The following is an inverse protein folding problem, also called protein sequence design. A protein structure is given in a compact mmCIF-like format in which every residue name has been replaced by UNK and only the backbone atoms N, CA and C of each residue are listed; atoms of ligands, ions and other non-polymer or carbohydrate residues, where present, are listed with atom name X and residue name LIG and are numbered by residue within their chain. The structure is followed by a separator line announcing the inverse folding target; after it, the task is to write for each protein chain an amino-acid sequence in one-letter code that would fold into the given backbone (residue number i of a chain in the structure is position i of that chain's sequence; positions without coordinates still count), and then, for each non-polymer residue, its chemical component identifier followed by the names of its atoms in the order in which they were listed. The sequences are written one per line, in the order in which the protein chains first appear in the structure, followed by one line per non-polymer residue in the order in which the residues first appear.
data_IF_965196805449
#
_entry.id   IF_965196805449
#
_cell.length_a   1.000
_cell.length_b   1.000
_cell.length_c   1.000
_cell.angle_alpha   90.00
_cell.angle_beta   90.00
_cell.angle_gamma   90.00
#
_symmetry.space_group_name_H-M   'P 1'
#
loop_
_entity.id
_entity.type
_entity.pdbx_description
1 polymer ?
#
# COMPACT_ATOMS: atom_id res chain seq x y z
N UNK A 1 -79.78 -42.41 -8.70
CA UNK A 1 -81.20 -41.77 -9.51
C UNK A 1 -80.09 -40.60 -9.76
N UNK A 2 -80.07 -40.05 -10.65
CA UNK A 2 -79.24 -38.75 -11.05
C UNK A 2 -80.27 -38.00 -10.64
N UNK A 3 -79.90 -37.04 -9.61
CA UNK A 3 -80.24 -35.79 -9.29
C UNK A 3 -80.14 -34.42 -10.27
N UNK A 4 -79.22 -34.80 -11.31
CA UNK A 4 -79.83 -34.19 -12.80
C UNK A 4 -81.05 -34.04 -13.52
N UNK A 5 -81.21 -35.37 -13.56
CA UNK A 5 -82.38 -36.19 -14.07
C UNK A 5 -83.88 -35.62 -13.76
N UNK A 6 -83.32 -35.67 -12.17
CA UNK A 6 -84.80 -35.00 -11.47
C UNK A 6 -85.22 -33.33 -11.50
N UNK A 7 -84.16 -33.03 -11.70
CA UNK A 7 -83.91 -31.51 -12.06
C UNK A 7 -84.49 -30.91 -13.35
N UNK A 8 -84.00 -32.23 -14.70
CA UNK A 8 -84.28 -31.97 -15.76
C UNK A 8 -86.04 -31.98 -16.14
N UNK A 9 -86.44 -32.96 -15.63
CA UNK A 9 -87.76 -33.53 -15.13
C UNK A 9 -88.90 -32.47 -14.25
N UNK A 10 -88.07 -31.73 -13.41
CA UNK A 10 -88.83 -30.35 -12.94
C UNK A 10 -88.66 -29.27 -13.93
N UNK A 11 -87.62 -29.06 -14.48
CA UNK A 11 -87.63 -28.40 -15.28
C UNK A 11 -89.16 -28.39 -16.70
N UNK A 12 -88.71 -29.44 -17.16
CA UNK A 12 -89.73 -29.80 -18.40
C UNK A 12 -91.45 -30.37 -17.43
N UNK A 13 -91.41 -30.28 -16.14
CA UNK A 13 -93.06 -30.12 -15.64
C UNK A 13 -93.94 -28.63 -15.57
N UNK A 14 -92.62 -27.50 -15.38
CA UNK A 14 -92.54 -25.98 -15.53
C UNK A 14 -92.86 -26.07 -17.29
N UNK A 15 -91.93 -26.00 -17.95
CA UNK A 15 -91.85 -25.93 -19.46
C UNK A 15 -93.37 -26.39 -20.24
N UNK A 16 -93.62 -27.68 -19.84
CA UNK A 16 -94.76 -27.92 -20.04
C UNK A 16 -96.63 -27.41 -19.64
N UNK A 17 -96.42 -26.43 -18.83
CA UNK A 17 -97.46 -26.34 -18.36
C UNK A 17 -97.98 -24.81 -18.74
N UNK A 18 -99.70 -24.74 -18.93
CA UNK A 18 -100.19 -23.17 -19.69
C UNK A 18 -99.70 -22.16 -19.01
N UNK A 19 -98.60 -21.47 -19.89
CA UNK A 19 -98.27 -20.12 -19.71
C UNK A 19 -98.93 -19.10 -19.84
N UNK A 20 -99.81 -18.17 -19.37
CA UNK A 20 -100.03 -17.32 -19.29
C UNK A 20 -99.81 -16.34 -18.69
N UNK A 21 -99.33 -14.74 -19.47
CA UNK A 21 -98.41 -13.87 -18.91
C UNK A 21 -97.39 -14.62 -18.30
N UNK A 22 -96.13 -14.26 -17.60
CA UNK A 22 -95.08 -14.66 -17.02
C UNK A 22 -94.95 -15.64 -15.67
N UNK A 23 -96.30 -16.33 -15.43
CA UNK A 23 -97.02 -17.44 -14.98
C UNK A 23 -97.38 -19.03 -15.71
N UNK A 24 -96.63 -19.79 -15.05
CA UNK A 24 -97.34 -20.94 -15.00
C UNK A 24 -99.05 -21.32 -14.53
N UNK A 25 -99.57 -21.53 -15.37
CA UNK A 25 -101.19 -22.10 -14.63
C UNK A 25 -101.04 -23.48 -14.95
N UNK A 26 -101.87 -24.31 -14.16
CA UNK A 26 -101.86 -25.82 -14.93
C UNK A 26 -100.35 -26.42 -14.27
N UNK A 27 -99.70 -26.41 -13.73
CA UNK A 27 -98.51 -27.42 -12.98
C UNK A 27 -99.48 -28.14 -11.82
N UNK A 28 -99.17 -28.93 -12.11
CA UNK A 28 -99.43 -30.16 -10.80
C UNK A 28 -98.52 -29.86 -9.72
N UNK A 29 -99.33 -28.92 -8.82
CA UNK A 29 -98.16 -28.44 -7.61
C UNK A 29 -98.09 -29.74 -6.74
N UNK A 30 -98.66 -31.03 -6.55
CA UNK A 30 -98.14 -31.81 -6.15
C UNK A 30 -97.10 -32.68 -6.62
N UNK A 31 -97.43 -32.76 -8.00
CA UNK A 31 -95.95 -33.70 -8.65
C UNK A 31 -94.63 -32.71 -8.67
N UNK A 32 -94.86 -31.58 -8.64
CA UNK A 32 -94.00 -30.43 -8.08
C UNK A 32 -93.27 -30.15 -7.09
N UNK A 33 -94.34 -30.77 -5.72
CA UNK A 33 -93.49 -30.47 -4.28
C UNK A 33 -92.96 -32.27 -4.18
N UNK A 34 -93.73 -33.54 -4.97
CA UNK A 34 -93.05 -34.55 -5.19
C UNK A 34 -91.60 -34.80 -5.28
N UNK A 35 -91.16 -33.73 -6.49
CA UNK A 35 -90.21 -33.93 -7.77
C UNK A 35 -89.03 -33.36 -7.11
N UNK A 36 -89.41 -31.95 -6.03
CA UNK A 36 -88.63 -31.12 -5.19
C UNK A 36 -88.33 -32.05 -3.97
N UNK A 37 -89.19 -32.64 -3.68
CA UNK A 37 -89.05 -33.63 -2.02
C UNK A 37 -88.29 -34.94 -3.01
N UNK A 38 -87.83 -35.27 -3.64
CA UNK A 38 -87.25 -36.11 -4.09
C UNK A 38 -86.04 -35.60 -4.69
N UNK A 39 -85.63 -34.40 -4.94
CA UNK A 39 -84.50 -33.54 -5.30
C UNK A 39 -83.62 -33.27 -4.02
N UNK A 40 -84.90 -33.04 -2.77
CA UNK A 40 -84.49 -33.16 -1.64
C UNK A 40 -83.80 -34.25 -0.67
N UNK A 41 -83.84 -35.10 -1.08
CA UNK A 41 -83.66 -36.48 -0.55
C UNK A 41 -83.02 -37.08 -1.49
N UNK A 42 -82.68 -36.91 -2.68
CA UNK A 42 -81.34 -36.87 -3.68
C UNK A 42 -80.41 -36.49 -3.02
N UNK A 43 -80.19 -35.35 -3.09
CA UNK A 43 -78.89 -34.22 -2.98
C UNK A 43 -78.85 -34.58 -1.44
N UNK A 44 -77.56 -35.08 -1.23
CA UNK A 44 -77.35 -36.15 0.48
C UNK A 44 -76.87 -34.89 1.01
N UNK A 45 -76.36 -35.13 1.97
CA UNK A 45 -75.95 -34.37 2.94
C UNK A 45 -74.44 -34.31 2.69
N UNK A 46 -73.83 -35.29 1.71
CA UNK A 46 -72.52 -35.39 1.20
C UNK A 46 -72.31 -34.29 0.22
N UNK A 47 -73.39 -33.65 -0.92
CA UNK A 47 -73.31 -32.80 -1.41
C UNK A 47 -72.50 -31.53 -0.63
N UNK A 48 -73.54 -31.25 0.59
CA UNK A 48 -73.48 -29.94 1.36
C UNK A 48 -72.00 -30.22 2.39
N UNK A 49 -72.08 -31.02 2.77
CA UNK A 49 -70.10 -32.01 3.25
C UNK A 49 -69.33 -31.64 2.35
N UNK A 50 -69.38 -32.03 1.23
CA UNK A 50 -68.33 -31.63 -0.44
C UNK A 50 -68.12 -30.38 -0.43
N UNK A 51 -69.47 -29.37 -0.45
CA UNK A 51 -69.19 -27.94 -0.52
C UNK A 51 -68.01 -26.98 0.34
N UNK A 52 -69.29 -27.56 1.85
CA UNK A 52 -68.39 -27.13 3.22
C UNK A 52 -66.69 -27.43 3.57
N UNK A 53 -66.65 -28.72 2.86
CA UNK A 53 -65.02 -29.61 3.01
C UNK A 53 -63.84 -28.71 1.72
N UNK A 54 -64.48 -28.37 0.49
CA UNK A 54 -64.21 -27.81 -0.53
C UNK A 54 -63.54 -26.32 0.17
N UNK A 55 -64.72 -25.26 0.49
CA UNK A 55 -64.20 -24.14 1.00
C UNK A 55 -63.43 -23.85 2.56
N UNK A 56 -63.77 -24.90 3.19
CA UNK A 56 -62.27 -25.35 4.60
C UNK A 56 -61.08 -25.36 4.11
N UNK A 57 -61.33 -26.48 2.96
CA UNK A 57 -59.97 -26.95 2.24
C UNK A 57 -59.23 -25.75 1.84
N UNK A 58 -59.74 -24.71 0.87
CA UNK A 58 -59.65 -23.62 0.39
C UNK A 58 -58.85 -22.48 1.18
N UNK A 59 -59.60 -22.10 2.65
CA UNK A 59 -58.82 -21.43 3.85
C UNK A 59 -58.02 -21.75 3.90
N UNK A 60 -58.07 -23.14 4.72
CA UNK A 60 -56.88 -23.68 4.85
C UNK A 60 -55.34 -24.02 4.27
N UNK A 61 -55.83 -24.20 2.78
CA UNK A 61 -54.69 -23.52 1.82
C UNK A 61 -54.12 -22.10 1.59
N UNK A 62 -55.18 -21.58 1.71
CA UNK A 62 -54.72 -19.78 1.89
C UNK A 62 -54.27 -19.34 2.67
N UNK A 63 -54.32 -20.08 4.56
CA UNK A 63 -53.83 -19.70 5.37
C UNK A 63 -52.52 -20.22 5.76
N UNK A 64 -52.23 -21.36 5.30
CA UNK A 64 -51.10 -22.35 5.30
C UNK A 64 -49.96 -21.66 4.35
N UNK A 65 -50.60 -20.82 3.02
CA UNK A 65 -49.59 -19.73 2.13
C UNK A 65 -49.26 -19.06 2.65
N UNK A 66 -50.35 -18.01 3.26
CA UNK A 66 -50.15 -16.67 4.01
C UNK A 66 -48.94 -16.90 5.48
N UNK A 67 -49.02 -17.98 6.01
CA UNK A 67 -47.73 -18.60 7.22
C UNK A 67 -46.55 -18.72 6.51
N UNK A 68 -46.63 -19.68 5.31
CA UNK A 68 -45.30 -19.75 4.32
C UNK A 68 -44.88 -18.84 4.15
N UNK A 69 -45.21 -18.11 3.53
CA UNK A 69 -44.91 -16.48 3.49
C UNK A 69 -43.70 -16.14 4.11
N UNK A 70 -44.98 -15.50 5.11
CA UNK A 70 -44.06 -14.99 6.67
C UNK A 70 -43.01 -15.29 7.32
N UNK A 71 -43.28 -16.94 7.26
CA UNK A 71 -42.19 -17.95 7.74
C UNK A 71 -40.43 -17.45 7.01
N UNK A 72 -40.47 -17.55 5.40
CA UNK A 72 -39.93 -17.26 4.48
C UNK A 72 -39.31 -15.28 4.69
N UNK A 73 -40.53 -14.58 5.20
CA UNK A 73 -39.74 -13.32 5.34
C UNK A 73 -39.09 -12.50 6.20
N UNK A 74 -39.60 -13.81 7.45
CA UNK A 74 -38.96 -13.42 8.87
C UNK A 74 -37.48 -14.25 9.05
N UNK A 75 -37.58 -15.43 8.02
CA UNK A 75 -35.75 -15.86 7.97
C UNK A 75 -35.31 -15.30 7.13
N UNK A 76 -35.86 -14.22 5.97
CA UNK A 76 -34.80 -13.79 5.08
C UNK A 76 -34.47 -12.41 6.34
N UNK A 77 -35.33 -11.72 6.55
CA UNK A 77 -34.61 -10.52 8.12
C UNK A 77 -33.85 -10.87 8.38
N UNK A 78 -33.99 -12.27 8.95
CA UNK A 78 -33.34 -12.57 10.31
C UNK A 78 -31.72 -12.67 9.59
N UNK A 79 -31.42 -13.48 8.57
CA UNK A 79 -30.08 -14.16 7.95
C UNK A 79 -29.81 -12.52 7.21
N UNK A 80 -30.41 -11.32 7.03
CA UNK A 80 -29.87 -10.43 6.70
C UNK A 80 -29.59 -9.58 8.01
N UNK A 81 -30.00 -9.79 8.85
CA UNK A 81 -29.36 -9.22 10.51
C UNK A 81 -28.20 -9.57 10.82
N UNK A 82 -27.96 -11.55 10.88
CA UNK A 82 -26.95 -11.88 11.39
C UNK A 82 -26.11 -11.61 10.36
N UNK A 83 -25.92 -11.77 8.68
CA UNK A 83 -24.78 -11.39 8.17
C UNK A 83 -24.25 -9.38 8.22
N UNK A 84 -25.06 -8.99 8.29
CA UNK A 84 -24.72 -7.77 8.95
C UNK A 84 -24.27 -7.08 10.76
N UNK A 85 -25.09 -8.27 11.14
CA UNK A 85 -24.17 -7.96 12.67
C UNK A 85 -22.73 -8.94 12.54
N UNK A 86 -22.28 -9.90 11.67
CA UNK A 86 -21.31 -10.70 11.74
C UNK A 86 -20.41 -9.66 10.43
N UNK A 87 -20.67 -9.01 9.62
CA UNK A 87 -19.40 -8.42 9.16
C UNK A 87 -19.31 -7.54 9.72
N UNK A 88 -19.97 -6.23 10.80
CA UNK A 88 -19.87 -5.08 11.97
C UNK A 88 -18.93 -5.59 12.95
N UNK A 89 -18.56 -7.20 13.22
CA UNK A 89 -18.39 -8.06 14.29
C UNK A 89 -16.56 -7.98 13.28
N UNK A 90 -16.51 -8.95 12.34
CA UNK A 90 -15.32 -8.86 11.73
C UNK A 90 -14.52 -7.54 11.49
N UNK A 91 -15.44 -6.40 10.99
CA UNK A 91 -15.03 -5.21 11.01
C UNK A 91 -14.01 -4.35 11.84
N UNK A 92 -14.91 -4.63 12.90
CA UNK A 92 -14.53 -4.57 14.95
C UNK A 92 -13.26 -5.27 14.98
N UNK A 93 -13.32 -6.39 14.61
CA UNK A 93 -11.95 -7.65 14.79
C UNK A 93 -10.65 -7.34 14.08
N UNK A 94 -10.91 -6.84 12.86
CA UNK A 94 -9.92 -6.54 12.41
C UNK A 94 -9.38 -4.90 12.00
N UNK A 95 -9.93 -4.26 13.08
CA UNK A 95 -9.65 -2.90 13.48
C UNK A 95 -9.19 -2.76 14.97
N UNK A 96 -9.63 -4.06 15.68
CA UNK A 96 -9.23 -3.56 16.88
C UNK A 96 -7.82 -5.09 17.14
N UNK A 97 -7.78 -6.25 15.84
CA UNK A 97 -6.97 -6.54 16.04
C UNK A 97 -5.27 -5.95 16.74
N UNK A 98 -4.55 -6.35 17.67
CA UNK A 98 -3.48 -6.32 18.41
C UNK A 98 -2.39 -6.23 17.39
N UNK A 99 -2.07 -7.46 16.13
CA UNK A 99 -1.47 -7.68 15.04
C UNK A 99 -1.36 -6.23 14.52
N UNK A 100 -2.60 -5.43 13.92
CA UNK A 100 -2.14 -4.54 13.36
C UNK A 100 -1.44 -2.92 14.04
N UNK A 101 -1.66 -3.24 15.25
CA UNK A 101 -0.80 -2.35 16.74
C UNK A 101 -0.15 -2.41 16.44
N UNK A 102 0.38 -3.67 16.87
CA UNK A 102 1.89 -4.61 17.36
C UNK A 102 2.78 -3.96 16.22
N UNK A 103 2.21 -4.48 14.70
CA UNK A 103 3.29 -4.15 13.63
C UNK A 103 3.10 -3.03 13.20
N UNK A 104 2.32 -2.43 13.93
CA UNK A 104 2.60 -0.18 13.31
C UNK A 104 3.67 0.21 14.36
N UNK A 105 3.77 -0.57 15.64
CA UNK A 105 4.67 -0.23 16.86
C UNK A 105 6.12 -0.97 15.90
N UNK A 106 6.13 -2.05 15.99
CA UNK A 106 7.27 -2.47 15.61
C UNK A 106 7.70 -1.74 14.18
N UNK A 107 6.96 -1.55 13.21
CA UNK A 107 7.08 -0.54 12.18
C UNK A 107 8.07 0.75 12.65
N UNK A 108 7.60 1.20 13.58
CA UNK A 108 7.85 2.79 14.48
C UNK A 108 9.37 2.31 15.10
N UNK A 109 9.73 1.23 15.86
CA UNK A 109 10.73 0.92 16.17
C UNK A 109 11.67 0.77 15.36
N UNK A 110 11.75 -0.20 14.24
CA UNK A 110 12.52 -0.55 13.14
C UNK A 110 13.04 1.12 12.28
N UNK A 111 11.80 1.95 12.18
CA UNK A 111 12.60 3.23 11.62
C UNK A 111 13.08 4.10 12.47
N UNK A 112 12.57 3.74 13.99
CA UNK A 112 13.89 4.53 14.82
C UNK A 112 15.41 3.95 14.94
N UNK A 113 15.02 2.68 14.75
CA UNK A 113 16.15 1.82 15.03
C UNK A 113 17.38 2.35 13.53
N UNK A 114 16.87 2.18 12.64
CA UNK A 114 16.93 2.65 11.20
C UNK A 114 18.05 4.25 10.97
N UNK A 115 16.79 5.21 11.36
CA UNK A 115 17.12 6.35 11.63
C UNK A 115 18.64 6.69 12.66
N UNK A 116 18.25 6.23 13.71
CA UNK A 116 19.84 6.00 14.80
C UNK A 116 21.01 5.69 14.06
N UNK A 117 20.36 4.11 13.60
CA UNK A 117 21.54 3.51 12.66
C UNK A 117 22.36 4.32 11.83
N UNK A 118 22.06 4.65 11.16
CA UNK A 118 22.18 6.09 10.13
C UNK A 118 22.66 7.30 10.47
N UNK A 119 22.39 7.61 11.44
CA UNK A 119 22.94 8.68 11.73
C UNK A 119 24.27 8.43 12.23
N UNK A 120 24.71 7.41 13.29
CA UNK A 120 25.85 6.88 13.63
C UNK A 120 26.62 6.54 12.56
N UNK A 121 26.29 5.77 11.24
CA UNK A 121 27.34 5.82 10.52
C UNK A 121 27.95 6.59 9.39
N UNK A 122 26.56 7.62 9.74
CA UNK A 122 27.42 9.09 9.02
C UNK A 122 28.51 9.42 9.68
N UNK A 123 28.01 10.02 11.10
CA UNK A 123 29.37 10.21 11.57
C UNK A 123 30.25 9.48 12.05
N UNK A 124 30.50 8.13 11.90
CA UNK A 124 31.42 7.66 11.72
C UNK A 124 32.06 7.27 10.42
N UNK A 125 31.28 7.60 9.38
CA UNK A 125 32.11 8.32 7.82
C UNK A 125 32.82 9.77 8.04
N UNK A 126 32.26 10.41 8.65
CA UNK A 126 32.56 12.03 8.45
C UNK A 126 33.78 11.59 9.36
N UNK A 127 33.69 10.85 10.31
CA UNK A 127 35.54 10.73 11.41
C UNK A 127 36.40 10.20 10.55
N UNK A 128 35.92 9.24 10.11
CA UNK A 128 36.94 8.34 9.01
C UNK A 128 37.70 9.16 8.15
N UNK A 129 37.01 10.32 7.68
CA UNK A 129 37.07 11.25 6.20
C UNK A 129 37.91 12.07 7.24
N UNK A 130 37.94 12.44 8.24
CA UNK A 130 38.76 13.72 8.81
C UNK A 130 40.10 12.89 8.97
N UNK A 131 39.99 11.53 9.77
CA UNK A 131 40.77 10.90 9.76
C UNK A 131 42.16 10.76 8.86
N UNK A 132 41.15 10.58 7.59
CA UNK A 132 42.14 10.25 6.13
C UNK A 132 43.04 11.92 5.74
N UNK A 133 41.65 12.89 5.74
CA UNK A 133 42.61 14.17 5.32
C UNK A 133 43.54 14.92 6.57
N UNK A 134 43.52 14.36 7.96
CA UNK A 134 44.59 14.73 8.78
C UNK A 134 45.62 13.58 8.43
N UNK A 135 45.43 13.06 7.81
CA UNK A 135 46.68 11.62 7.30
C UNK A 135 47.30 12.81 5.83
N UNK A 136 46.84 13.22 5.18
CA UNK A 136 47.34 13.49 3.99
C UNK A 136 47.88 15.06 4.59
N UNK A 137 47.20 15.47 5.50
CA UNK A 137 47.59 16.43 5.46
C UNK A 137 48.70 16.81 6.26
N UNK A 138 49.65 15.81 6.85
CA UNK A 138 50.87 15.18 7.79
C UNK A 138 51.49 15.52 6.38
N UNK A 139 51.35 14.38 5.68
CA UNK A 139 52.03 14.05 4.77
C UNK A 139 52.03 14.93 3.81
N UNK A 140 51.51 16.33 3.16
CA UNK A 140 52.05 17.33 2.76
C UNK A 140 52.80 18.32 3.37
N UNK A 141 52.33 18.22 4.62
CA UNK A 141 53.41 18.97 5.59
C UNK A 141 54.96 18.37 5.77
N UNK A 142 55.23 17.12 5.81
CA UNK A 142 56.76 16.35 5.96
C UNK A 142 56.72 17.03 4.09
N UNK A 143 56.61 16.67 3.02
CA UNK A 143 56.86 17.11 1.78
C UNK A 143 57.12 18.34 1.53
N UNK A 144 56.58 19.02 2.28
CA UNK A 144 57.23 20.79 1.97
C UNK A 144 58.32 21.12 2.99
N UNK A 145 58.05 20.64 4.02
CA UNK A 145 59.30 20.76 5.01
C UNK A 145 60.18 19.96 4.19
N UNK A 146 60.10 18.81 3.56
CA UNK A 146 61.40 18.69 2.76
C UNK A 146 61.83 18.82 1.80
N UNK A 147 61.18 19.60 0.57
CA UNK A 147 61.37 20.63 -0.04
C UNK A 147 62.07 21.96 0.49
N UNK A 148 61.58 22.63 1.11
CA UNK A 148 61.83 23.90 1.85
C UNK A 148 63.51 23.18 2.39
N UNK A 149 63.71 22.08 2.95
CA UNK A 149 65.44 22.34 3.41
C UNK A 149 65.92 21.78 2.12
N UNK A 150 65.23 21.06 1.06
CA UNK A 150 66.48 21.04 -0.06
C UNK A 150 66.42 22.19 -0.86
N UNK A 151 65.50 22.97 -1.18
CA UNK A 151 66.07 24.40 -1.52
C UNK A 151 66.63 25.72 -0.88
N UNK A 152 66.67 25.39 0.86
CA UNK A 152 67.67 25.92 1.52
C UNK A 152 69.11 25.58 1.15
N UNK A 153 69.08 23.60 1.25
CA UNK A 153 70.61 23.25 1.08
C UNK A 153 71.32 24.15 -0.43
N UNK A 154 70.04 24.03 -1.62
CA UNK A 154 70.72 24.36 -2.83
C UNK A 154 71.09 25.33 -3.08
N UNK A 155 70.38 26.37 -2.05
CA UNK A 155 71.01 28.19 -2.52
C UNK A 155 71.79 27.87 -1.43
N UNK A 156 72.19 27.15 -0.11
CA UNK A 156 74.00 27.41 0.55
C UNK A 156 74.78 26.77 -0.76
N UNK A 157 74.25 25.40 -1.16
CA UNK A 157 75.70 24.99 -2.04
C UNK A 157 75.86 26.21 -3.30
N UNK A 158 75.30 26.84 -4.10
CA UNK A 158 74.99 27.65 -5.09
C UNK A 158 75.88 28.87 -4.25
N UNK A 159 75.64 29.43 -3.32
CA UNK A 159 76.26 30.63 -2.78
C UNK A 159 78.06 30.04 -2.39
N UNK A 160 78.13 29.38 -1.40
CA UNK A 160 79.44 28.59 -1.69
C UNK A 160 80.25 28.15 -2.56
N UNK A 161 79.43 27.90 -3.89
CA UNK A 161 80.16 27.96 -4.82
C UNK A 161 80.74 29.13 -5.92
N UNK A 162 79.11 30.33 -5.63
CA UNK A 162 79.91 31.41 -5.97
C UNK A 162 81.51 32.04 -5.21
N UNK A 163 81.37 32.11 -3.82
CA UNK A 163 82.16 32.32 -3.32
C UNK A 163 83.66 31.76 -3.11
N UNK A 164 83.86 30.13 -3.69
CA UNK A 164 84.75 29.96 -3.86
C UNK A 164 85.59 30.02 -5.10
N UNK A 165 84.75 30.64 -6.23
CA UNK A 165 85.00 30.99 -7.03
C UNK A 165 85.59 32.00 -7.39
N UNK A 166 85.10 33.36 -6.51
CA UNK A 166 85.66 34.62 -5.87
C UNK A 166 87.02 33.92 -5.39
N UNK A 167 87.44 33.39 -4.20
CA UNK A 167 88.15 33.27 -3.70
C UNK A 167 89.59 32.46 -4.90
N UNK A 168 89.45 32.22 -5.37
CA UNK A 168 89.91 31.32 -6.86
C UNK A 168 90.39 32.77 -7.85
N UNK A 169 89.77 33.46 -8.31
CA UNK A 169 89.67 34.59 -8.88
C UNK A 169 91.02 35.72 -8.22
N UNK A 170 90.60 35.83 -6.88
CA UNK A 170 91.00 36.75 -5.71
C UNK A 170 92.38 36.39 -6.24
N UNK A 171 92.59 34.97 -5.71
CA UNK A 171 94.01 34.13 -5.43
C UNK A 171 95.31 34.21 -6.79
N UNK A 172 94.27 34.19 -8.12
CA UNK A 172 95.29 34.34 -9.25
C UNK A 172 95.53 36.03 -9.09
N UNK A 173 94.83 36.38 -9.02
CA UNK A 173 95.11 38.60 -9.11
C UNK A 173 96.47 38.45 -8.32
N UNK A 174 96.30 38.04 -6.94
CA UNK A 174 97.28 38.08 -6.16
C UNK A 174 98.80 37.62 -6.29
N UNK A 175 98.40 36.53 -6.80
CA UNK A 175 99.80 35.98 -7.62
C UNK A 175 99.76 36.37 -8.93
N UNK A 176 99.30 36.81 -9.55
CA UNK A 176 99.91 38.00 -10.62
C UNK A 176 100.33 39.07 -10.11
N UNK A 177 99.70 39.92 -9.07
CA UNK A 177 100.53 41.13 -8.79
C UNK A 177 101.62 40.95 -8.28
N UNK A 178 101.95 39.57 -7.53
CA UNK A 178 103.09 39.68 -6.94
C UNK A 178 104.08 39.23 -7.78
N UNK A 179 103.79 38.16 -8.90
CA UNK A 179 104.43 38.39 -10.16
C UNK A 179 105.07 39.40 -10.45
N UNK A 180 104.14 40.53 -10.72
CA UNK A 180 104.83 41.44 -11.58
C UNK A 180 105.37 42.53 -10.79
N UNK A 181 105.43 42.29 -9.30
CA UNK A 181 106.31 43.19 -8.33
C UNK A 181 107.50 42.61 -8.49
N UNK A 182 107.75 41.30 -8.65
CA UNK A 182 109.01 40.52 -8.19
C UNK A 182 109.57 41.38 -9.55
N UNK A 183 109.25 41.30 -11.03
CA UNK A 183 109.21 41.87 -12.19
C UNK A 183 109.87 43.23 -12.20
N UNK A 184 109.14 44.39 -11.23
CA UNK A 184 109.25 45.54 -11.60
C UNK A 184 110.72 45.51 -10.69
N UNK A 185 110.76 45.30 -9.79
CA UNK A 185 111.86 44.80 -8.77
C UNK A 185 113.60 44.63 -9.79
N UNK A 186 113.17 43.57 -10.55
CA UNK A 186 114.46 42.74 -11.28
C UNK A 186 114.57 43.65 -12.00
N UNK A 187 114.19 44.60 -13.13
CA UNK A 187 113.79 46.15 -13.44
C UNK A 187 114.30 47.17 -13.15
N UNK A 188 113.94 47.31 -12.13
CA UNK A 188 114.39 48.32 -11.50
C UNK A 188 116.19 48.11 -10.77
N UNK A 189 116.46 46.47 -10.48
CA UNK A 189 117.79 46.34 -10.34
C UNK A 189 118.57 46.24 -11.06
N UNK A 190 118.26 45.87 -12.64
CA UNK A 190 119.04 45.78 -13.86
C UNK A 190 119.25 47.25 -14.62
N UNK A 191 118.47 48.22 -13.92
CA UNK A 191 118.83 49.59 -14.67
C UNK A 191 119.54 50.39 -13.79
N UNK A 192 119.88 49.98 -12.44
CA UNK A 192 120.16 50.42 -11.53
C UNK A 192 122.02 49.49 -11.53
N UNK A 193 122.37 48.62 -11.91
CA UNK A 193 123.56 47.88 -12.02
C UNK A 193 124.32 48.37 -13.45
N UNK A 194 123.79 48.65 -14.56
CA UNK A 194 123.72 49.53 -15.43
C UNK A 194 124.57 51.11 -15.82
N UNK A 195 123.64 51.64 -14.12
CA UNK A 195 124.30 52.86 -13.76
C UNK A 195 125.89 53.08 -12.61
N UNK A 196 126.42 51.93 -12.65
CA UNK A 196 127.34 51.83 -11.83
C UNK A 196 128.83 51.33 -12.64
N UNK A 197 128.27 51.04 -13.79
CA UNK A 197 129.81 50.74 -14.79
C UNK A 197 129.98 52.08 -15.65
#
# INVERSE_FOLDING_TARGET
MDVPKLLDNLEALVENSWRFMNKAWGVDLEEFFELVNKIRTSLPEDVWRASKLSKDSQRIYEDARLEAAQIVERATKEAERILADARAQAARMIDEHEVTRLATTQAKEIREKAERDAAELKRDADAYALGVLEKLEAQLRTASQTLQKEWDQLCRESLHGVENHIETVVQIIHRGREKLGKRLERTDRAAAAEHQE
#
